data_IF_658966297358
#
_entry.id   IF_658966297358
#
_cell.length_a   1.000
_cell.length_b   1.000
_cell.length_c   1.000
_cell.angle_alpha   90.00
_cell.angle_beta   90.00
_cell.angle_gamma   90.00
#
_symmetry.space_group_name_H-M   'P 1'
#
loop_
_entity.id
_entity.type
_entity.pdbx_description
1 polymer ?
#
# COMPACT_ATOMS: atom_id res chain seq x y z
N UNK A 1 -60.63 -2.33 36.33
CA UNK A 1 -59.41 -2.97 35.37
C UNK A 1 -60.05 -3.49 33.99
N UNK A 2 -59.41 -2.76 33.20
CA UNK A 2 -58.65 -1.82 32.60
C UNK A 2 -59.32 -1.26 31.22
N UNK A 3 -60.05 -0.14 31.54
CA UNK A 3 -60.22 0.94 30.59
C UNK A 3 -58.44 1.60 29.96
N UNK A 4 -57.56 0.60 30.18
CA UNK A 4 -56.21 1.31 29.76
C UNK A 4 -55.83 0.33 28.64
N UNK A 5 -56.51 -0.75 28.41
CA UNK A 5 -56.02 -1.39 26.78
C UNK A 5 -56.17 -0.84 26.18
N UNK A 6 -57.55 0.25 25.53
CA UNK A 6 -57.27 1.40 25.07
C UNK A 6 -56.72 2.22 24.44
N UNK A 7 -55.79 2.60 25.42
CA UNK A 7 -54.66 3.67 26.09
C UNK A 7 -53.30 3.41 25.25
N UNK A 8 -53.16 2.21 25.81
CA UNK A 8 -51.69 1.66 25.59
C UNK A 8 -51.10 1.31 23.87
N UNK A 9 -52.01 0.87 23.29
CA UNK A 9 -52.25 1.19 21.65
C UNK A 9 -52.37 1.75 20.85
N UNK A 10 -52.54 3.22 21.59
CA UNK A 10 -52.52 4.34 20.56
C UNK A 10 -51.67 4.82 20.79
N UNK A 11 -50.03 4.14 20.85
CA UNK A 11 -48.59 4.36 20.73
C UNK A 11 -48.73 3.20 19.72
N UNK A 12 -49.33 3.67 18.71
CA UNK A 12 -48.79 3.14 17.60
C UNK A 12 -47.60 4.17 16.72
N UNK A 13 -46.59 3.65 17.04
CA UNK A 13 -44.97 4.83 16.52
C UNK A 13 -45.64 4.82 15.07
N UNK A 14 -46.08 5.93 15.19
CA UNK A 14 -45.65 6.97 14.08
C UNK A 14 -44.15 7.19 13.52
N UNK A 15 -43.62 5.66 13.11
CA UNK A 15 -42.52 5.64 12.33
C UNK A 15 -42.88 6.93 11.10
N UNK A 16 -42.48 8.00 11.75
CA UNK A 16 -42.08 9.29 10.82
C UNK A 16 -41.21 9.06 10.20
N UNK A 17 -41.01 8.19 8.94
CA UNK A 17 -40.51 8.45 7.80
C UNK A 17 -40.29 9.72 7.53
N UNK A 18 -39.51 10.32 8.19
CA UNK A 18 -39.48 11.87 7.70
C UNK A 18 -39.35 11.52 6.32
N UNK A 19 -40.79 12.46 5.77
CA UNK A 19 -40.57 12.53 4.25
C UNK A 19 -39.52 12.76 3.19
N UNK A 20 -39.17 11.74 2.78
CA UNK A 20 -37.92 12.02 1.68
C UNK A 20 -38.18 13.72 0.90
N UNK A 21 -37.22 14.52 0.63
CA UNK A 21 -37.72 15.67 0.02
C UNK A 21 -36.60 15.10 -1.34
N UNK A 22 -37.21 15.15 -2.23
CA UNK A 22 -36.57 14.99 -3.55
C UNK A 22 -35.52 16.54 -3.76
N UNK A 23 -34.50 16.12 -4.19
CA UNK A 23 -33.37 17.25 -4.67
C UNK A 23 -33.21 17.25 -5.80
N UNK A 24 -33.96 16.64 -6.68
CA UNK A 24 -33.33 16.18 -8.15
C UNK A 24 -33.36 14.74 -8.73
N UNK A 25 -32.97 14.75 -9.79
CA UNK A 25 -32.72 13.50 -10.37
C UNK A 25 -31.69 12.89 -10.86
N UNK A 26 -31.14 11.30 -10.44
CA UNK A 26 -30.23 10.87 -10.57
C UNK A 26 -29.91 10.59 -12.21
N UNK A 27 -29.11 9.80 -12.73
CA UNK A 27 -29.03 9.14 -14.30
C UNK A 27 -27.78 8.59 -14.62
N UNK A 28 -27.90 7.16 -14.42
CA UNK A 28 -26.32 6.70 -15.23
C UNK A 28 -26.64 6.42 -16.15
N UNK A 29 -27.31 7.30 -17.68
CA UNK A 29 -26.37 7.08 -18.94
C UNK A 29 -27.24 9.28 -18.81
N UNK A 30 -26.27 10.15 -19.19
CA UNK A 30 -26.59 11.06 -19.33
C UNK A 30 -25.18 12.01 -20.64
N UNK A 31 -25.76 13.00 -21.30
CA UNK A 31 -24.84 13.25 -22.50
C UNK A 31 -23.28 14.01 -21.40
N UNK A 32 -23.72 14.47 -20.58
CA UNK A 32 -22.57 14.98 -19.52
C UNK A 32 -21.36 14.01 -19.11
N UNK A 33 -21.95 13.03 -18.75
CA UNK A 33 -21.36 11.59 -18.69
C UNK A 33 -20.49 11.50 -19.57
N UNK A 34 -20.86 11.14 -20.54
CA UNK A 34 -20.12 10.85 -21.97
C UNK A 34 -18.59 11.80 -22.10
N UNK A 35 -19.14 13.15 -21.62
CA UNK A 35 -18.33 14.43 -21.93
C UNK A 35 -16.85 14.11 -20.70
N UNK A 36 -17.39 14.15 -19.62
CA UNK A 36 -16.65 13.81 -19.00
C UNK A 36 -15.55 12.64 -18.70
N UNK A 37 -16.14 11.51 -19.51
CA UNK A 37 -15.20 10.12 -19.81
C UNK A 37 -14.46 10.45 -20.91
N UNK A 38 -14.92 10.87 -22.08
CA UNK A 38 -14.10 11.86 -23.03
C UNK A 38 -12.89 12.39 -22.76
N UNK A 39 -13.47 13.63 -22.32
CA UNK A 39 -12.49 14.31 -21.41
C UNK A 39 -10.81 13.48 -20.65
N UNK A 40 -11.72 12.81 -19.92
CA UNK A 40 -10.59 12.09 -19.09
C UNK A 40 -10.14 11.27 -19.85
N UNK A 41 -10.67 10.23 -20.77
CA UNK A 41 -9.51 9.99 -21.90
C UNK A 41 -8.32 10.43 -22.32
N UNK A 42 -9.28 11.41 -23.13
CA UNK A 42 -8.26 12.42 -23.75
C UNK A 42 -7.21 12.95 -22.89
N UNK A 43 -7.13 13.01 -21.58
CA UNK A 43 -6.43 13.92 -20.21
C UNK A 43 -4.98 12.12 -20.29
N UNK A 44 -5.08 11.38 -20.42
CA UNK A 44 -4.60 10.22 -19.89
C UNK A 44 -3.68 9.68 -21.08
N UNK A 45 -4.25 10.15 -22.53
CA UNK A 45 -3.65 10.10 -23.90
C UNK A 45 -2.50 11.35 -24.11
N UNK A 46 -2.63 12.51 -22.98
CA UNK A 46 -1.99 13.55 -23.27
C UNK A 46 -2.56 14.47 -24.17
N UNK A 47 -3.87 14.60 -24.61
CA UNK A 47 -3.92 15.15 -25.76
C UNK A 47 -4.80 16.58 -25.17
N UNK A 48 -4.06 17.31 -25.36
CA UNK A 48 -4.33 18.79 -24.66
C UNK A 48 -5.29 19.72 -25.50
N UNK A 49 -5.14 19.54 -26.36
CA UNK A 49 -6.04 19.98 -28.05
C UNK A 49 -7.25 19.19 -27.40
N UNK A 50 -7.26 18.17 -27.29
CA UNK A 50 -8.87 17.08 -26.93
C UNK A 50 -9.33 17.32 -25.99
N UNK A 51 -9.05 18.08 -24.75
CA UNK A 51 -8.87 18.12 -23.37
C UNK A 51 -9.71 19.77 -23.62
N UNK A 52 -9.25 20.99 -24.03
CA UNK A 52 -9.63 21.78 -24.59
C UNK A 52 -10.82 21.95 -25.04
N UNK A 53 -11.12 21.18 -25.69
CA UNK A 53 -12.61 21.15 -26.62
C UNK A 53 -13.69 20.80 -25.80
N UNK A 54 -13.25 19.88 -24.48
CA UNK A 54 -14.39 19.38 -23.66
C UNK A 54 -14.32 20.57 -22.63
N UNK A 55 -14.02 21.67 -22.25
CA UNK A 55 -13.60 22.64 -21.29
C UNK A 55 -14.65 24.61 -21.68
N UNK A 56 -15.22 24.27 -20.78
CA UNK A 56 -15.84 26.12 -20.96
C UNK A 56 -14.52 26.91 -20.57
N UNK A 57 -14.96 28.32 -21.48
CA UNK A 57 -13.99 29.07 -21.25
C UNK A 57 -13.01 29.42 -19.42
N UNK A 58 -14.36 30.05 -19.02
CA UNK A 58 -14.37 29.99 -17.37
C UNK A 58 -13.72 28.86 -16.75
N UNK A 59 -13.11 27.94 -17.30
CA UNK A 59 -12.85 26.49 -16.62
C UNK A 59 -12.46 26.87 -15.39
N UNK A 60 -12.32 26.01 -13.98
CA UNK A 60 -11.61 25.94 -12.81
C UNK A 60 -11.36 24.47 -12.12
N UNK A 61 -10.59 24.40 -12.15
CA UNK A 61 -10.11 22.64 -11.09
C UNK A 61 -9.59 22.81 -9.78
N UNK A 62 -10.47 22.41 -9.14
CA UNK A 62 -9.80 22.11 -7.51
C UNK A 62 -9.72 21.25 -6.83
N UNK A 63 -8.63 21.44 -6.09
CA UNK A 63 -8.50 19.99 -4.59
C UNK A 63 -9.68 19.98 -3.79
N UNK A 64 -10.49 19.10 -3.56
CA UNK A 64 -11.83 18.80 -3.02
C UNK A 64 -10.96 19.02 -1.41
N UNK A 65 -9.64 17.89 -0.97
CA UNK A 65 -8.60 18.34 0.19
C UNK A 65 -8.14 19.60 0.92
N UNK A 66 -8.38 20.68 -0.14
CA UNK A 66 -7.77 21.89 0.25
C UNK A 66 -8.22 22.72 1.95
N UNK A 67 -7.45 22.83 2.15
CA UNK A 67 -7.49 23.98 4.00
C UNK A 67 -7.07 25.32 3.58
N UNK A 68 -7.26 26.07 1.80
CA UNK A 68 -7.02 27.25 1.85
C UNK A 68 -7.91 27.55 1.64
N UNK A 69 -8.36 28.82 2.34
CA UNK A 69 -9.86 29.38 2.11
C UNK A 69 -9.79 30.14 1.17
N UNK A 70 -8.41 30.77 0.35
CA UNK A 70 -8.32 31.75 -0.62
C UNK A 70 -7.92 31.04 -2.09
N UNK A 71 -8.31 29.77 -1.95
CA UNK A 71 -7.79 28.65 -3.17
C UNK A 71 -8.71 29.47 -4.52
N UNK A 72 -8.32 29.94 -5.67
CA UNK A 72 -8.99 30.46 -6.97
C UNK A 72 -9.09 29.20 -8.00
N UNK A 73 -8.82 27.78 -7.70
CA UNK A 73 -8.82 26.91 -8.61
C UNK A 73 -7.66 27.47 -9.67
N UNK A 74 -7.22 26.26 -10.03
CA UNK A 74 -6.03 26.29 -11.58
C UNK A 74 -7.00 26.78 -12.34
N UNK A 75 -6.98 27.39 -13.45
CA UNK A 75 -7.83 27.96 -14.76
C UNK A 75 -7.53 26.87 -15.83
N UNK A 76 -7.99 27.02 -16.51
CA UNK A 76 -8.05 25.94 -18.42
C UNK A 76 -6.91 25.94 -18.79
N UNK A 77 -6.00 26.84 -19.25
CA UNK A 77 -4.44 26.59 -19.22
C UNK A 77 -3.68 26.00 -18.33
N UNK A 78 -3.83 26.27 -16.88
CA UNK A 78 -3.28 25.40 -16.06
C UNK A 78 -3.63 23.92 -16.02
N UNK A 79 -4.74 23.59 -16.70
CA UNK A 79 -4.55 22.19 -16.34
C UNK A 79 -4.80 21.59 -17.72
N UNK A 80 -4.43 22.45 -18.72
CA UNK A 80 -3.77 22.24 -20.47
C UNK A 80 -2.12 21.71 -19.98
N UNK A 81 -1.54 22.84 -19.12
CA UNK A 81 -0.41 22.08 -18.94
C UNK A 81 -0.27 21.46 -18.00
N UNK A 82 -1.01 20.73 -17.05
CA UNK A 82 -1.23 19.38 -16.36
C UNK A 82 -0.99 18.27 -17.34
N UNK A 83 -1.56 18.53 -18.43
CA UNK A 83 -1.85 17.44 -18.97
C UNK A 83 -0.65 17.03 -19.99
N UNK A 84 0.22 18.16 -20.45
CA UNK A 84 1.37 18.07 -20.85
C UNK A 84 2.36 17.37 -20.15
N UNK A 85 2.07 17.98 -18.91
CA UNK A 85 3.21 17.59 -17.42
C UNK A 85 3.15 15.82 -17.68
N UNK A 86 1.95 15.52 -17.17
CA UNK A 86 1.34 13.84 -16.88
C UNK A 86 1.80 12.87 -18.64
N UNK A 87 1.63 13.85 -19.55
CA UNK A 87 2.06 12.70 -21.20
C UNK A 87 3.70 12.78 -21.02
N UNK A 88 4.14 13.91 -20.03
CA UNK A 88 5.82 13.64 -20.33
C UNK A 88 6.50 13.32 -19.59
N UNK A 89 6.23 13.25 -18.35
CA UNK A 89 6.65 12.71 -17.15
C UNK A 89 6.12 11.51 -16.82
N UNK A 90 4.99 10.42 -17.11
CA UNK A 90 4.39 9.46 -16.50
C UNK A 90 4.15 8.33 -17.86
N UNK A 91 4.80 7.31 -17.57
CA UNK A 91 4.62 6.23 -18.25
C UNK A 91 3.57 5.08 -18.02
N UNK A 92 3.06 4.31 -19.16
CA UNK A 92 1.67 3.68 -18.93
C UNK A 92 0.49 4.20 -18.06
N UNK A 93 0.49 5.96 -18.31
CA UNK A 93 -0.73 6.24 -18.39
C UNK A 93 -2.45 5.39 -18.37
N UNK A 94 -3.02 5.19 -17.14
CA UNK A 94 -4.48 4.48 -18.12
C UNK A 94 -5.40 4.95 -16.78
N UNK A 95 -6.69 5.07 -17.15
CA UNK A 95 -7.56 5.19 -16.45
C UNK A 95 -8.85 4.14 -16.37
N UNK A 96 -9.37 3.54 -15.59
CA UNK A 96 -10.51 2.83 -15.59
C UNK A 96 -11.67 3.03 -14.98
N UNK A 97 -12.71 2.90 -14.36
CA UNK A 97 -13.59 3.00 -13.69
C UNK A 97 -13.26 2.41 -12.52
N UNK A 98 -13.82 2.64 -11.03
CA UNK A 98 -13.79 1.84 -9.91
C UNK A 98 -14.54 0.33 -10.00
N UNK A 99 -14.06 -1.18 -9.66
CA UNK A 99 -14.70 -1.97 -9.39
C UNK A 99 -16.29 -1.19 -8.58
N UNK A 100 -17.46 -1.72 -9.19
CA UNK A 100 -18.56 -1.48 -8.97
C UNK A 100 -19.08 0.24 -8.72
N UNK A 101 -18.67 0.87 -9.54
CA UNK A 101 -18.74 2.30 -9.41
C UNK A 101 -19.29 2.23 -10.85
N UNK A 102 -20.37 3.43 -10.77
CA UNK A 102 -21.23 4.25 -11.87
C UNK A 102 -20.98 5.32 -11.54
N UNK A 103 -20.50 6.02 -12.98
CA UNK A 103 -20.82 7.49 -13.00
C UNK A 103 -22.00 8.10 -12.78
N UNK A 104 -22.81 9.44 -11.95
CA UNK A 104 -23.85 9.30 -12.11
C UNK A 104 -23.82 10.76 -12.60
N UNK A 105 -25.07 11.16 -13.03
CA UNK A 105 -25.21 12.67 -13.44
C UNK A 105 -26.65 13.03 -12.65
N UNK A 106 -25.87 14.14 -12.10
CA UNK A 106 -27.26 14.97 -11.12
C UNK A 106 -27.83 15.91 -11.77
N UNK A 107 -29.57 16.76 -11.50
CA UNK A 107 -29.91 17.62 -11.90
C UNK A 107 -30.61 17.93 -10.74
N UNK A 108 -30.45 18.99 -10.18
CA UNK A 108 -31.01 19.16 -9.27
C UNK A 108 -32.49 20.25 -9.82
N UNK A 109 -33.49 19.84 -8.87
CA UNK A 109 -34.94 21.04 -9.06
C UNK A 109 -35.08 22.20 -9.11
N UNK A 110 -33.98 23.05 -8.29
CA UNK A 110 -34.44 24.06 -8.02
C UNK A 110 -33.14 25.03 -7.11
N UNK A 111 -32.88 26.15 -7.51
CA UNK A 111 -31.50 26.83 -7.07
C UNK A 111 -30.66 27.26 -7.96
N UNK A 112 -29.20 27.50 -7.33
CA UNK A 112 -27.85 28.11 -8.13
C UNK A 112 -27.29 26.58 -9.25
N UNK A 113 -28.33 25.86 -9.25
CA UNK A 113 -27.69 24.65 -9.81
C UNK A 113 -28.65 24.25 -10.91
N UNK A 114 -29.57 24.98 -11.29
CA UNK A 114 -31.07 24.55 -12.25
C UNK A 114 -30.53 24.74 -13.75
N UNK A 115 -29.02 25.39 -14.03
CA UNK A 115 -28.47 25.21 -15.08
C UNK A 115 -27.52 24.41 -15.16
N UNK A 116 -27.30 23.45 -14.21
CA UNK A 116 -25.78 22.70 -14.68
C UNK A 116 -26.10 21.09 -14.74
N UNK A 117 -25.64 20.42 -14.88
CA UNK A 117 -25.71 18.82 -14.57
C UNK A 117 -24.02 18.74 -13.59
N UNK A 118 -24.38 18.05 -12.50
CA UNK A 118 -23.34 17.53 -12.20
C UNK A 118 -22.80 16.05 -12.26
N UNK A 119 -21.78 15.53 -12.76
CA UNK A 119 -21.15 14.81 -12.92
C UNK A 119 -20.18 14.18 -11.68
N UNK A 120 -20.61 12.90 -11.05
CA UNK A 120 -19.74 12.15 -9.76
C UNK A 120 -19.16 10.88 -10.52
N UNK A 121 -17.61 10.57 -10.14
CA UNK A 121 -17.10 9.55 -10.56
C UNK A 121 -15.77 9.06 -9.68
N UNK A 122 -15.85 7.94 -9.71
CA UNK A 122 -14.73 6.53 -9.21
C UNK A 122 -13.86 6.19 -9.69
N UNK A 123 -12.55 6.66 -10.45
CA UNK A 123 -11.91 6.20 -11.54
C UNK A 123 -10.83 5.33 -10.77
N UNK A 124 -9.56 4.64 -11.12
CA UNK A 124 -8.13 4.20 -10.61
C UNK A 124 -7.57 4.90 -11.97
N UNK A 125 -6.55 5.54 -11.40
CA UNK A 125 -5.78 5.95 -12.15
C UNK A 125 -4.37 5.54 -12.19
N UNK A 126 -3.65 4.59 -13.46
CA UNK A 126 -2.51 3.94 -12.85
C UNK A 126 -1.54 4.37 -14.15
N UNK A 127 -0.18 4.47 -13.56
CA UNK A 127 1.16 5.10 -14.00
C UNK A 127 2.43 4.60 -13.67
N UNK A 128 3.28 5.40 -14.00
CA UNK A 128 4.54 5.24 -13.87
C UNK A 128 5.07 6.84 -13.87
N UNK A 129 6.34 7.21 -12.90
CA UNK A 129 6.95 8.78 -13.00
C UNK A 129 8.09 8.04 -13.19
N UNK A 130 8.59 8.91 -14.79
CA UNK A 130 9.36 7.93 -15.57
C UNK A 130 11.04 8.35 -15.32
N UNK A 131 10.74 9.11 -14.28
CA UNK A 131 12.49 9.60 -13.92
C UNK A 131 12.79 8.80 -12.39
N UNK A 132 11.47 8.98 -11.45
CA UNK A 132 11.95 8.31 -10.26
C UNK A 132 11.38 7.03 -10.01
N UNK A 133 10.69 6.38 -10.97
CA UNK A 133 9.67 5.00 -11.01
C UNK A 133 9.21 4.92 -10.02
N UNK A 134 8.36 6.04 -9.41
CA UNK A 134 7.13 5.65 -8.38
C UNK A 134 5.97 5.43 -8.85
N UNK A 135 5.32 4.74 -8.61
CA UNK A 135 4.02 4.05 -9.01
C UNK A 135 2.53 5.12 -8.85
N UNK A 136 2.01 5.19 -10.13
CA UNK A 136 0.73 5.70 -10.01
C UNK A 136 0.21 4.25 -9.53
N UNK A 137 -0.80 4.09 -8.50
CA UNK A 137 -1.78 3.51 -8.21
C UNK A 137 -3.16 4.10 -7.32
N UNK A 138 -3.82 4.68 -8.08
CA UNK A 138 -4.51 5.54 -7.22
C UNK A 138 -6.20 5.94 -7.60
N UNK A 139 -6.60 5.61 -6.78
CA UNK A 139 -8.37 6.02 -6.94
C UNK A 139 -8.53 7.02 -6.94
N UNK A 140 -9.21 7.34 -7.52
CA UNK A 140 -9.93 8.80 -7.65
C UNK A 140 -10.94 9.68 -7.63
N UNK A 141 -11.83 9.80 -6.55
CA UNK A 141 -13.06 10.42 -6.24
C UNK A 141 -12.89 12.30 -7.25
N UNK A 142 -13.96 12.43 -8.50
CA UNK A 142 -13.83 13.74 -8.96
C UNK A 142 -15.48 13.92 -9.32
N UNK A 143 -15.93 15.87 -9.05
CA UNK A 143 -16.69 15.73 -9.14
C UNK A 143 -16.60 16.74 -10.80
N UNK A 144 -17.81 17.07 -11.06
CA UNK A 144 -17.48 17.80 -12.62
C UNK A 144 -19.06 19.00 -12.61
N UNK A 145 -18.63 19.74 -13.25
CA UNK A 145 -19.96 20.73 -13.20
C UNK A 145 -19.75 21.04 -14.69
N UNK A 146 -21.02 20.40 -15.09
CA UNK A 146 -21.35 20.86 -17.14
C UNK A 146 -22.32 21.46 -16.98
N UNK A 147 -22.21 22.62 -17.98
CA UNK A 147 -22.96 23.82 -18.74
C UNK A 147 -24.02 22.89 -19.42
N UNK A 148 -25.24 23.84 -19.52
CA UNK A 148 -26.06 23.30 -20.84
C UNK A 148 -25.76 23.34 -22.54
N UNK A 149 -24.42 23.74 -23.02
CA UNK A 149 -23.72 23.90 -23.75
C UNK A 149 -22.64 22.33 -24.07
N UNK A 150 -22.89 21.67 -22.91
CA UNK A 150 -21.91 19.87 -22.56
C UNK A 150 -20.72 20.28 -22.56
N UNK A 151 -20.07 21.44 -21.98
CA UNK A 151 -18.97 21.79 -21.16
C UNK A 151 -18.74 21.92 -19.66
N UNK A 152 -17.51 21.54 -19.46
CA UNK A 152 -16.95 20.82 -18.52
C UNK A 152 -16.32 22.62 -18.02
N UNK A 153 -17.42 23.12 -16.61
CA UNK A 153 -16.94 24.69 -16.34
C UNK A 153 -16.02 23.84 -14.68
N UNK A 154 -16.57 23.19 -14.52
CA UNK A 154 -15.39 22.87 -12.65
C UNK A 154 -15.37 21.44 -13.08
N UNK A 155 -14.43 21.43 -12.19
CA UNK A 155 -13.55 20.03 -11.52
C UNK A 155 -13.08 19.85 -10.30
N UNK A 156 -13.65 18.95 -9.49
CA UNK A 156 -12.76 18.76 -7.96
C UNK A 156 -12.48 17.85 -7.79
N UNK A 157 -11.36 17.59 -7.76
CA UNK A 157 -10.77 16.32 -7.63
C UNK A 157 -9.90 16.06 -6.02
N UNK A 158 -10.78 14.58 -5.66
CA UNK A 158 -10.21 13.84 -4.69
C UNK A 158 -9.29 12.60 -4.52
N UNK A 159 -8.09 12.70 -4.43
CA UNK A 159 -7.04 12.05 -4.34
C UNK A 159 -6.31 11.59 -3.26
N UNK A 160 -5.42 10.65 -2.92
CA UNK A 160 -4.08 10.58 -2.27
C UNK A 160 -2.94 11.31 -3.04
N UNK A 161 -2.26 12.37 -2.01
CA UNK A 161 -1.16 12.92 -2.28
C UNK A 161 0.15 12.26 -1.81
N UNK A 162 0.15 11.52 -1.23
CA UNK A 162 1.33 10.47 -1.08
C UNK A 162 2.31 10.10 -1.96
N UNK A 163 1.50 9.41 -3.27
CA UNK A 163 2.25 9.32 -4.99
C UNK A 163 2.80 10.99 -5.06
N UNK A 164 2.72 11.58 -5.06
CA UNK A 164 2.90 12.92 -5.41
C UNK A 164 4.02 13.25 -4.59
N UNK A 165 3.92 13.15 -3.25
CA UNK A 165 5.06 13.36 -2.30
C UNK A 165 6.00 12.49 -2.28
N UNK A 166 6.15 10.95 -2.37
CA UNK A 166 7.05 10.16 -2.49
C UNK A 166 7.49 10.53 -4.23
N UNK A 167 7.22 11.24 -5.03
CA UNK A 167 8.16 11.45 -6.72
C UNK A 167 9.04 12.55 -6.03
N UNK A 168 8.35 13.60 -5.40
CA UNK A 168 9.12 15.00 -5.19
C UNK A 168 9.75 14.20 -3.81
N UNK A 169 9.95 13.44 -2.71
CA UNK A 169 11.12 13.02 -2.28
C UNK A 169 12.18 12.23 -3.00
N UNK A 170 11.76 11.24 -4.08
CA UNK A 170 12.88 10.55 -4.54
C UNK A 170 13.79 11.67 -5.59
N UNK A 171 13.91 13.03 -5.94
CA UNK A 171 14.73 13.51 -6.61
C UNK A 171 15.66 14.29 -5.74
N UNK A 172 16.17 13.53 -4.16
CA UNK A 172 16.92 13.94 -3.29
C UNK A 172 17.54 12.56 -3.00
N UNK A 173 18.87 12.72 -2.67
CA UNK A 173 19.72 11.26 -2.02
C UNK A 173 19.03 11.89 -0.65
N UNK A 174 18.84 10.50 0.62
CA UNK A 174 18.58 10.52 1.46
C UNK A 174 19.26 9.55 2.24
N UNK A 175 19.70 9.45 3.51
CA UNK A 175 20.45 8.26 4.25
C UNK A 175 19.32 7.51 4.66
N UNK A 176 19.74 6.56 5.63
CA UNK A 176 18.39 5.90 6.43
C UNK A 176 19.09 4.76 7.67
N UNK A 177 20.44 6.10 8.37
CA UNK A 177 20.88 5.44 9.47
C UNK A 177 22.01 4.67 8.97
N UNK A 178 23.22 4.00 9.84
CA UNK A 178 24.56 3.79 9.75
C UNK A 178 24.65 1.95 9.29
N UNK A 179 25.70 1.83 8.65
CA UNK A 179 25.87 0.38 8.21
C UNK A 179 26.97 -0.11 9.13
N UNK A 180 27.26 -1.36 10.04
CA UNK A 180 28.40 -1.71 10.62
C UNK A 180 28.46 -3.13 10.09
N UNK A 181 29.92 -2.92 9.73
CA UNK A 181 30.75 -4.40 9.19
C UNK A 181 31.23 -5.09 10.77
N UNK A 182 31.41 -4.46 11.87
CA UNK A 182 31.59 -5.24 12.85
C UNK A 182 30.36 -4.61 14.16
N UNK A 183 30.16 -5.00 14.98
CA UNK A 183 29.25 -5.01 16.49
C UNK A 183 28.47 -5.87 17.19
N UNK A 184 28.25 -5.72 18.39
CA UNK A 184 27.95 -6.79 19.06
C UNK A 184 26.84 -7.52 18.69
N UNK A 185 25.97 -6.80 17.94
CA UNK A 185 25.00 -7.85 17.46
C UNK A 185 25.32 -8.73 16.19
N UNK A 186 26.03 -8.42 15.73
CA UNK A 186 26.94 -9.37 14.25
C UNK A 186 27.43 -10.40 15.16
N UNK A 187 28.12 -10.45 16.04
CA UNK A 187 28.96 -10.97 17.56
C UNK A 187 27.78 -11.92 18.15
N UNK A 188 26.46 -11.98 18.12
CA UNK A 188 25.11 -12.24 18.75
C UNK A 188 24.85 -13.31 17.57
N UNK A 189 24.57 -12.65 16.58
CA UNK A 189 24.61 -14.19 15.29
C UNK A 189 25.57 -15.01 15.50
N UNK A 190 26.52 -14.89 15.02
CA UNK A 190 27.87 -15.27 15.24
C UNK A 190 28.05 -16.16 16.35
N UNK A 191 27.80 -16.50 17.34
CA UNK A 191 27.72 -16.77 18.69
C UNK A 191 26.91 -18.18 18.76
N UNK A 192 25.25 -16.83 18.20
CA UNK A 192 24.19 -17.64 18.07
C UNK A 192 24.05 -19.39 17.25
N UNK A 193 24.24 -19.11 15.96
CA UNK A 193 24.47 -19.92 15.03
C UNK A 193 25.84 -20.87 15.07
N UNK A 194 26.93 -20.66 15.97
CA UNK A 194 27.89 -21.52 16.13
C UNK A 194 27.71 -22.28 17.72
N UNK A 195 26.62 -22.16 18.31
CA UNK A 195 26.36 -22.49 19.47
C UNK A 195 25.15 -23.48 18.61
N UNK A 196 24.48 -23.65 17.86
CA UNK A 196 23.43 -24.37 17.04
C UNK A 196 24.54 -25.51 16.30
N UNK A 197 25.25 -25.01 15.78
CA UNK A 197 26.22 -26.23 14.76
C UNK A 197 26.91 -26.85 15.69
N UNK A 198 27.36 -26.30 16.98
CA UNK A 198 27.96 -27.85 17.92
C UNK A 198 26.62 -28.44 18.92
N UNK A 199 25.75 -27.99 18.51
CA UNK A 199 24.60 -28.84 19.23
C UNK A 199 24.29 -28.56 20.38
N UNK A 200 24.92 -27.30 20.84
CA UNK A 200 24.27 -26.54 22.35
C UNK A 200 23.42 -25.00 22.00
N UNK A 201 22.31 -25.86 21.69
CA UNK A 201 20.85 -25.39 21.41
C UNK A 201 20.27 -24.88 23.03
N UNK A 202 20.93 -24.99 23.50
CA UNK A 202 20.49 -24.18 25.22
C UNK A 202 21.13 -22.38 24.90
N UNK A 203 22.01 -22.60 24.86
CA UNK A 203 22.84 -21.14 24.55
C UNK A 203 22.71 -20.36 22.98
N UNK A 204 22.37 -21.59 21.81
CA UNK A 204 21.88 -20.96 20.83
C UNK A 204 20.33 -20.24 21.51
N UNK A 205 19.23 -20.99 21.56
CA UNK A 205 18.33 -20.25 21.94
C UNK A 205 18.25 -19.63 23.31
N UNK A 206 19.11 -19.16 23.87
CA UNK A 206 19.29 -18.06 25.16
C UNK A 206 19.33 -16.72 24.46
N UNK A 207 20.01 -16.49 23.06
CA UNK A 207 19.84 -15.29 22.43
C UNK A 207 18.99 -14.47 21.67
N UNK A 208 17.78 -15.22 21.40
CA UNK A 208 16.39 -14.93 21.81
C UNK A 208 15.81 -14.06 22.72
N UNK A 209 14.95 -13.20 22.36
CA UNK A 209 13.79 -13.10 23.44
C UNK A 209 12.77 -14.02 23.58
N UNK A 210 12.02 -14.44 24.74
CA UNK A 210 10.77 -15.27 24.92
C UNK A 210 10.04 -15.39 23.89
N UNK A 211 9.70 -13.87 23.53
CA UNK A 211 8.55 -13.67 22.61
C UNK A 211 9.03 -13.67 21.45
N UNK A 212 10.32 -14.17 20.79
CA UNK A 212 11.03 -13.82 19.54
C UNK A 212 9.80 -14.79 18.22
N UNK A 213 9.56 -13.75 17.50
CA UNK A 213 8.76 -14.22 16.43
C UNK A 213 9.94 -14.85 15.14
N UNK A 214 9.37 -15.94 14.48
CA UNK A 214 10.37 -16.91 13.57
C UNK A 214 9.35 -16.86 11.81
N UNK A 215 10.03 -16.48 11.28
CA UNK A 215 9.29 -16.47 9.86
C UNK A 215 10.14 -16.91 8.49
N UNK A 216 9.53 -17.24 7.48
CA UNK A 216 10.23 -18.37 6.54
C UNK A 216 9.80 -17.53 5.27
N UNK A 217 10.60 -17.54 4.41
CA UNK A 217 10.13 -17.13 2.27
C UNK A 217 9.66 -18.41 1.82
N UNK A 218 9.71 -19.66 2.99
CA UNK A 218 8.70 -21.22 2.53
C UNK A 218 7.40 -21.18 3.12
N UNK A 219 7.50 -20.16 3.80
CA UNK A 219 5.76 -20.04 4.47
C UNK A 219 4.72 -19.26 3.27
N UNK A 220 3.20 -19.88 3.83
CA UNK A 220 2.46 -18.87 2.94
C UNK A 220 2.10 -17.66 3.10
N UNK A 221 2.06 -17.02 2.51
CA UNK A 221 1.93 -15.23 2.58
C UNK A 221 0.72 -14.85 4.03
N UNK A 222 0.28 -15.43 4.57
CA UNK A 222 -0.80 -15.13 5.54
C UNK A 222 -0.92 -16.14 6.59
N UNK A 223 0.39 -16.89 6.86
CA UNK A 223 0.94 -17.62 7.60
C UNK A 223 1.16 -16.96 9.06
N UNK A 224 1.12 -17.33 10.15
CA UNK A 224 1.58 -16.49 11.21
C UNK A 224 2.81 -16.68 11.54
N UNK A 225 4.02 -16.23 11.96
CA UNK A 225 5.06 -16.61 12.58
C UNK A 225 4.90 -16.86 13.76
N UNK A 226 5.79 -18.34 13.74
CA UNK A 226 6.21 -19.14 15.08
C UNK A 226 6.37 -18.69 16.20
N UNK A 227 5.98 -18.91 17.46
CA UNK A 227 7.01 -18.84 18.57
C UNK A 227 7.71 -19.60 18.68
N UNK A 228 9.13 -18.77 19.69
CA UNK A 228 10.39 -19.85 20.22
C UNK A 228 9.87 -21.24 20.04
N UNK A 229 8.94 -21.56 21.03
CA UNK A 229 8.64 -23.11 21.24
C UNK A 229 8.58 -23.47 20.05
N UNK A 230 7.60 -23.33 19.09
CA UNK A 230 7.20 -23.86 18.01
C UNK A 230 8.53 -24.06 16.93
N UNK A 231 9.73 -23.13 16.94
CA UNK A 231 10.45 -22.70 16.01
C UNK A 231 11.05 -24.19 16.67
N UNK A 232 11.68 -24.35 17.96
CA UNK A 232 12.31 -25.53 18.64
C UNK A 232 11.78 -26.76 17.88
N UNK A 233 10.66 -26.91 17.79
CA UNK A 233 10.03 -28.25 17.36
C UNK A 233 9.90 -28.41 15.94
N UNK A 234 10.17 -26.94 14.79
CA UNK A 234 10.45 -27.57 13.87
C UNK A 234 11.98 -27.70 13.51
N UNK A 235 12.57 -26.91 14.40
CA UNK A 235 14.53 -27.56 14.15
C UNK A 235 14.61 -28.99 14.42
N UNK A 236 13.83 -29.46 15.59
CA UNK A 236 13.88 -30.95 15.82
C UNK A 236 13.64 -31.76 15.01
N UNK A 237 12.71 -31.24 13.93
CA UNK A 237 12.31 -32.49 12.65
C UNK A 237 13.25 -32.34 11.70
N UNK A 238 13.85 -30.78 11.42
CA UNK A 238 15.37 -30.90 10.16
C UNK A 238 16.35 -32.04 10.71
N UNK A 239 16.77 -31.48 11.97
CA UNK A 239 17.54 -32.33 12.51
C UNK A 239 17.58 -33.91 13.08
N UNK A 240 16.23 -34.31 12.97
CA UNK A 240 16.09 -35.82 12.85
C UNK A 240 16.44 -36.55 11.23
N UNK A 241 16.33 -35.58 10.68
CA UNK A 241 16.25 -35.96 9.17
C UNK A 241 18.01 -35.77 8.80
N UNK A 242 18.43 -34.57 9.61
CA UNK A 242 19.91 -34.18 8.57
C UNK A 242 20.77 -33.77 9.72
N UNK A 243 22.44 -34.32 9.48
CA UNK A 243 23.04 -34.06 10.64
C UNK A 243 23.66 -32.81 9.73
N UNK A 244 23.50 -31.42 10.60
CA UNK A 244 24.57 -30.57 10.59
C UNK A 244 25.67 -30.33 10.60
N UNK A 245 26.95 -30.56 9.74
CA UNK A 245 28.26 -30.56 9.72
C UNK A 245 29.41 -29.03 9.71
N UNK A 246 28.84 -28.27 8.89
CA UNK A 246 29.08 -26.85 9.18
C UNK A 246 28.31 -26.14 9.12
N UNK A 247 28.41 -24.62 9.45
CA UNK A 247 27.78 -23.53 9.38
C UNK A 247 29.13 -22.70 9.01
N UNK A 248 28.98 -21.87 8.16
CA UNK A 248 30.08 -21.41 6.98
C UNK A 248 29.49 -19.94 6.64
N UNK A 249 29.99 -18.75 7.86
CA UNK A 249 29.86 -17.20 6.90
C UNK A 249 30.11 -16.97 5.61
N UNK A 250 29.28 -16.59 4.47
CA UNK A 250 29.94 -16.00 3.61
C UNK A 250 29.44 -14.84 3.40
N UNK A 251 30.79 -14.04 2.96
CA UNK A 251 30.96 -12.87 3.09
C UNK A 251 31.26 -12.07 4.69
N UNK A 252 30.37 -11.53 4.69
CA UNK A 252 30.29 -10.59 5.76
C UNK A 252 29.28 -10.20 6.58
N UNK A 253 28.56 -10.57 7.99
CA UNK A 253 27.40 -9.89 8.22
C UNK A 253 27.06 -8.38 7.93
N UNK A 254 26.16 -7.80 8.09
CA UNK A 254 26.16 -6.02 8.09
C UNK A 254 25.04 -5.76 9.51
N UNK A 255 24.99 -4.84 10.23
CA UNK A 255 24.79 -4.77 11.25
C UNK A 255 24.26 -3.25 10.63
N UNK A 256 22.54 -2.95 10.18
CA UNK A 256 21.97 -1.58 9.97
C UNK A 256 20.80 -1.16 10.56
N UNK A 257 21.97 0.26 11.56
CA UNK A 257 21.18 0.68 12.41
C UNK A 257 20.21 2.06 11.67
N UNK A 258 18.58 1.46 11.63
CA UNK A 258 18.15 2.83 11.10
C UNK A 258 17.32 3.61 11.66
N UNK A 259 17.61 4.87 11.46
CA UNK A 259 17.15 6.09 11.61
C UNK A 259 15.33 5.93 12.01
N UNK A 260 15.11 5.78 10.83
CA UNK A 260 13.64 5.45 11.03
C UNK A 260 13.24 4.21 11.90
N UNK A 261 12.63 4.60 13.16
CA UNK A 261 11.72 3.57 13.60
C UNK A 261 13.08 2.64 14.40
N UNK A 262 14.11 3.19 14.78
CA UNK A 262 15.22 3.02 15.72
C UNK A 262 15.81 1.48 15.38
N UNK A 263 15.14 1.25 14.04
CA UNK A 263 15.63 -0.72 14.30
C UNK A 263 16.90 -0.67 14.36
N UNK A 264 16.78 -2.17 14.51
CA UNK A 264 18.05 -2.87 14.86
C UNK A 264 18.24 -3.99 14.23
N UNK A 265 18.87 -4.19 13.03
CA UNK A 265 18.83 -4.99 12.13
C UNK A 265 20.03 -5.79 11.51
N UNK A 266 20.76 -7.07 11.82
CA UNK A 266 21.76 -7.56 11.25
C UNK A 266 21.02 -8.59 10.25
N UNK A 267 21.93 -8.39 8.85
CA UNK A 267 21.61 -9.14 7.78
C UNK A 267 22.78 -9.94 7.71
N UNK A 268 22.60 -11.45 7.16
CA UNK A 268 24.08 -11.99 7.36
C UNK A 268 23.51 -13.45 6.57
N UNK A 269 24.98 -13.99 5.70
CA UNK A 269 24.60 -15.06 4.81
C UNK A 269 25.43 -16.01 5.06
N UNK A 270 25.04 -17.27 5.10
CA UNK A 270 25.48 -18.17 5.70
C UNK A 270 25.37 -19.94 4.68
N UNK A 271 26.21 -20.62 4.73
CA UNK A 271 26.03 -22.25 4.17
C UNK A 271 26.05 -22.85 5.05
N UNK A 272 25.15 -23.70 5.31
CA UNK A 272 24.45 -24.58 5.81
C UNK A 272 25.13 -25.80 5.29
N UNK A 273 25.75 -26.49 5.77
CA UNK A 273 26.38 -27.96 5.23
C UNK A 273 25.56 -29.17 6.11
N UNK A 274 25.14 -30.03 5.58
CA UNK A 274 24.33 -31.31 6.05
C UNK A 274 24.41 -32.50 5.35
N UNK A 275 24.50 -33.58 6.45
CA UNK A 275 24.28 -35.09 6.13
C UNK A 275 22.72 -35.37 5.80
N UNK A 276 22.37 -35.72 4.90
CA UNK A 276 21.14 -36.55 4.91
C UNK A 276 21.43 -37.78 5.74
N UNK A 277 20.21 -38.05 6.62
CA UNK A 277 20.54 -39.38 7.32
C UNK A 277 19.96 -40.44 6.54
N UNK A 278 19.37 -40.44 5.77
CA UNK A 278 18.60 -41.50 5.12
C UNK A 278 19.58 -42.07 3.74
N UNK A 279 20.41 -41.35 3.51
CA UNK A 279 20.66 -41.90 1.68
C UNK A 279 22.45 -41.42 2.49
N UNK A 280 23.06 -40.87 3.31
CA UNK A 280 24.26 -40.07 3.74
C UNK A 280 24.75 -38.81 3.04
N UNK A 281 23.93 -38.41 2.29
CA UNK A 281 24.22 -37.65 0.93
C UNK A 281 24.22 -36.36 1.64
N UNK A 282 25.82 -35.73 0.99
CA UNK A 282 26.12 -34.19 1.31
C UNK A 282 25.44 -33.01 0.76
N UNK A 283 24.61 -32.02 1.52
CA UNK A 283 23.76 -31.29 0.77
C UNK A 283 24.26 -29.83 1.55
N UNK A 284 24.66 -28.50 0.62
CA UNK A 284 25.02 -27.48 0.87
C UNK A 284 24.01 -26.12 0.34
N UNK A 285 23.37 -25.67 1.50
CA UNK A 285 22.19 -24.53 1.68
C UNK A 285 22.78 -23.67 2.04
N UNK A 286 22.64 -22.76 0.97
CA UNK A 286 22.64 -21.23 1.03
C UNK A 286 21.60 -20.89 1.98
N UNK A 287 22.04 -20.07 2.99
CA UNK A 287 20.61 -19.16 4.05
C UNK A 287 21.08 -17.45 3.86
N UNK A 288 19.82 -16.59 3.79
CA UNK A 288 20.15 -15.61 4.51
C UNK A 288 19.39 -14.84 5.95
N UNK A 289 19.85 -14.53 6.26
CA UNK A 289 18.94 -14.54 7.60
C UNK A 289 18.73 -13.03 7.77
N UNK A 290 17.59 -12.20 8.28
CA UNK A 290 17.29 -11.26 9.06
C UNK A 290 17.25 -11.20 10.45
N UNK A 291 17.93 -10.42 11.53
CA UNK A 291 17.34 -10.55 12.34
C UNK A 291 17.23 -8.75 13.28
N UNK A 292 15.93 -9.08 13.98
CA UNK A 292 15.66 -7.52 14.73
C UNK A 292 16.31 -7.81 16.19
N UNK A 293 16.90 -7.20 16.66
CA UNK A 293 17.06 -6.59 18.15
C UNK A 293 16.38 -5.64 18.80
N UNK A 294 16.29 -6.39 20.14
CA UNK A 294 15.91 -5.44 21.17
C UNK A 294 16.64 -4.35 21.71
N UNK A 295 16.42 -3.36 22.94
CA UNK A 295 17.81 -2.69 23.22
C UNK A 295 18.67 -3.43 24.52
N UNK A 296 18.27 -4.39 24.64
CA UNK A 296 18.79 -5.01 25.75
C UNK A 296 19.46 -6.33 24.75
N UNK A 297 19.91 -6.36 23.39
CA UNK A 297 20.53 -6.91 22.82
C UNK A 297 19.93 -8.59 22.36
N UNK A 298 18.31 -8.97 22.80
CA UNK A 298 18.14 -10.13 22.57
C UNK A 298 17.28 -10.12 21.21
N UNK A 299 17.32 -10.93 20.21
CA UNK A 299 17.22 -11.03 19.38
C UNK A 299 15.20 -11.31 19.29
N UNK A 300 13.98 -10.67 18.60
CA UNK A 300 12.97 -10.35 18.93
C UNK A 300 12.44 -10.90 17.74
N UNK A 301 13.17 -10.92 16.17
CA UNK A 301 12.69 -11.72 15.61
C UNK A 301 13.78 -12.12 14.38
N UNK A 302 13.16 -13.71 13.64
CA UNK A 302 14.19 -14.30 12.95
C UNK A 302 12.89 -14.04 11.37
N UNK A 303 13.59 -13.95 10.29
CA UNK A 303 13.31 -14.19 8.95
C UNK A 303 14.27 -14.67 8.27
N UNK A 304 14.34 -16.22 7.83
CA UNK A 304 15.01 -17.18 7.10
C UNK A 304 14.55 -17.60 5.36
N UNK A 305 15.84 -16.73 4.85
CA UNK A 305 15.82 -17.15 3.43
C UNK A 305 16.48 -18.47 2.89
N UNK A 306 15.83 -19.87 2.14
CA UNK A 306 16.71 -20.15 1.53
C UNK A 306 15.58 -21.31 0.58
N UNK A 307 16.00 -21.92 0.23
CA UNK A 307 15.75 -23.00 -1.04
C UNK A 307 14.87 -24.49 0.12
N UNK A 308 13.82 -24.72 0.26
CA UNK A 308 13.58 -25.80 0.47
C UNK A 308 13.38 -27.11 -0.10
N UNK A 309 13.76 -27.08 -1.48
CA UNK A 309 14.17 -27.90 -2.80
C UNK A 309 15.49 -28.69 -2.24
N UNK A 310 16.55 -27.86 -1.69
CA UNK A 310 17.36 -27.97 -1.55
C UNK A 310 17.92 -29.37 -0.77
N UNK A 311 16.71 -29.39 0.18
CA UNK A 311 16.79 -30.95 1.58
C UNK A 311 15.83 -31.72 0.59
N UNK A 312 15.55 -31.64 -0.61
CA UNK A 312 14.95 -32.63 -1.05
C UNK A 312 15.71 -34.17 -1.79
#
# INVERSE_FOLDING_TARGET
>A
MRKITLILMMIVTFITYAQKKENGKIYSEHPAIKTVESMMQAFVKGDADKVAGFLADDFKQYYGSSSNKDDKGGDKQSFLDDVKFWKDNFNYLSITRSPGAYPDALEYKDGANDDVVWVQTWDHIKGMHNKTGVKLDMPVHRLFIVDKNNKIKTMINYFDRMAYREIGNSFNERTNGVIYNNHEYINTVRKMLHAFENKDYETAYSYYDDKAQFSSNNMAHDAKALTLTQMKEEDKKILEKFEVTSIDVTGYPDYLHYELGDAKVVQSWWNYRFIRKSDKKNIVVPVFYIHNFNDEGKITSELIYYSEKMLE
#
